data_IF_208010886310
#
_entry.id   IF_208010886310
#
_cell.length_a   1.000
_cell.length_b   1.000
_cell.length_c   1.000
_cell.angle_alpha   90.00
_cell.angle_beta   90.00
_cell.angle_gamma   90.00
#
_symmetry.space_group_name_H-M   'P 1'
#
loop_
_entity.id
_entity.type
_entity.pdbx_description
1 polymer ?
#
# COMPACT_ATOMS: atom_id res chain seq x y z
N UNK A 1 -9.98 23.30 22.25
CA UNK A 1 -9.89 22.27 21.77
C UNK A 1 -10.28 22.23 20.38
N UNK A 2 -10.96 22.71 19.45
CA UNK A 2 -11.38 22.63 18.46
C UNK A 2 -10.81 23.24 17.18
N UNK A 3 -10.06 24.44 17.51
CA UNK A 3 -9.86 25.58 16.46
C UNK A 3 -8.71 24.66 15.36
N UNK A 4 -8.36 23.00 15.73
CA UNK A 4 -7.41 22.46 14.63
C UNK A 4 -7.97 21.55 14.13
N UNK A 5 -9.80 21.05 14.37
CA UNK A 5 -10.67 20.73 14.10
C UNK A 5 -10.74 21.17 11.98
N UNK A 6 -10.30 21.41 11.53
CA UNK A 6 -10.37 22.41 10.03
C UNK A 6 -10.32 20.77 9.42
N UNK A 7 -10.99 21.63 8.00
CA UNK A 7 -11.05 20.55 6.86
C UNK A 7 -9.70 20.02 6.32
N UNK A 8 -8.76 21.06 6.42
CA UNK A 8 -7.72 20.69 5.67
C UNK A 8 -6.81 19.80 7.07
N UNK A 9 -6.51 20.23 8.56
CA UNK A 9 -6.38 18.82 8.82
C UNK A 9 -7.01 17.47 8.71
N UNK A 10 -8.45 17.46 9.03
CA UNK A 10 -8.82 16.17 8.33
C UNK A 10 -8.07 15.45 6.72
N UNK A 11 -7.80 16.27 5.81
CA UNK A 11 -7.70 16.00 4.47
C UNK A 11 -6.28 15.25 4.80
N UNK A 12 -4.93 16.03 5.53
CA UNK A 12 -3.96 15.83 5.84
C UNK A 12 -3.76 14.54 6.93
N UNK A 13 -4.62 14.18 7.48
CA UNK A 13 -4.71 13.27 8.16
C UNK A 13 -5.04 11.63 7.39
N UNK A 14 -6.07 11.74 6.40
CA UNK A 14 -6.46 10.77 5.65
C UNK A 14 -5.61 10.64 4.82
N UNK A 15 -4.54 11.73 4.04
CA UNK A 15 -3.84 11.41 3.16
C UNK A 15 -2.29 10.63 3.77
N UNK A 16 -2.42 11.10 5.21
CA UNK A 16 -1.29 10.48 5.67
C UNK A 16 -1.47 8.94 6.18
N UNK A 17 -2.83 8.67 6.63
CA UNK A 17 -3.10 7.00 6.52
C UNK A 17 -3.29 6.18 5.17
N UNK A 18 -3.45 6.99 4.14
CA UNK A 18 -3.62 6.49 3.40
C UNK A 18 -1.78 6.10 2.69
N UNK A 19 -0.93 7.07 2.66
CA UNK A 19 0.44 7.22 2.63
C UNK A 19 1.22 5.69 3.30
N UNK A 20 0.54 5.49 4.70
CA UNK A 20 0.88 4.28 5.26
C UNK A 20 0.32 3.26 5.20
N UNK A 21 -0.82 2.82 4.34
CA UNK A 21 -1.69 1.85 3.78
C UNK A 21 -0.78 1.63 2.36
N UNK A 22 -0.85 2.34 1.73
CA UNK A 22 0.05 2.18 0.43
C UNK A 22 1.47 1.68 0.43
N UNK A 23 2.05 2.21 1.63
CA UNK A 23 3.45 1.56 1.99
C UNK A 23 3.47 0.39 2.53
N UNK A 24 2.50 -0.05 3.16
CA UNK A 24 2.76 -1.48 3.45
C UNK A 24 1.94 -2.62 2.68
N UNK A 25 0.90 -2.28 1.55
CA UNK A 25 0.25 -3.39 1.15
C UNK A 25 0.07 -2.83 -0.79
N UNK A 26 1.01 -1.65 -0.77
CA UNK A 26 0.97 -0.97 -2.16
C UNK A 26 -0.41 -0.57 -2.53
N UNK A 27 -1.28 -1.76 -3.87
CA UNK A 27 -2.22 -0.83 -4.62
C UNK A 27 -3.32 -2.33 -4.23
N UNK A 28 -2.57 -3.29 -3.36
CA UNK A 28 -3.70 -4.51 -3.27
C UNK A 28 -5.11 -3.64 -2.05
N UNK A 29 -5.75 -4.41 -2.58
CA UNK A 29 -7.23 -4.38 -2.20
C UNK A 29 -7.80 -5.42 -1.45
N UNK A 30 -8.07 -5.60 -0.48
CA UNK A 30 -8.89 -7.20 0.42
C UNK A 30 -10.09 -7.54 -0.27
N UNK A 31 -10.40 -7.49 -1.40
CA UNK A 31 -11.57 -7.33 -2.28
C UNK A 31 -11.38 -8.79 -2.00
N UNK A 32 -12.92 -9.47 -2.29
CA UNK A 32 -12.56 -11.26 -2.11
C UNK A 32 -13.22 -12.16 -3.23
N UNK A 33 -13.62 -11.48 -4.19
CA UNK A 33 -13.73 -12.01 -5.41
C UNK A 33 -12.85 -11.33 -6.49
N UNK A 34 -12.68 -11.83 -7.79
CA UNK A 34 -12.04 -11.53 -8.91
C UNK A 34 -12.93 -10.77 -9.71
N UNK A 35 -13.16 -9.89 -9.94
CA UNK A 35 -13.89 -9.39 -11.29
C UNK A 35 -12.77 -8.47 -12.24
N UNK A 36 -13.31 -8.30 -13.67
CA UNK A 36 -12.45 -7.61 -14.46
C UNK A 36 -12.89 -6.78 -14.90
N UNK A 37 -12.34 -5.53 -14.06
CA UNK A 37 -12.32 -3.83 -14.10
C UNK A 37 -11.08 -3.22 -15.00
N UNK A 38 -12.08 -2.92 -15.95
CA UNK A 38 -11.34 -1.77 -16.97
C UNK A 38 -10.95 -0.60 -16.27
N UNK A 39 -9.65 -0.68 -16.07
CA UNK A 39 -9.03 0.26 -15.08
C UNK A 39 -8.75 1.55 -16.03
N UNK A 40 -9.21 2.49 -16.26
CA UNK A 40 -8.42 3.73 -17.17
C UNK A 40 -7.06 3.92 -16.76
N UNK A 41 -6.00 4.28 -17.39
CA UNK A 41 -4.75 4.89 -16.98
C UNK A 41 -4.54 6.78 -16.86
N UNK A 42 -4.52 7.07 -15.85
CA UNK A 42 -4.54 8.55 -15.51
C UNK A 42 -3.08 9.19 -16.09
N UNK A 43 -3.29 10.18 -16.72
CA UNK A 43 -1.74 10.03 -16.97
C UNK A 43 -1.10 11.56 -16.27
N UNK A 44 -1.74 11.93 -15.04
CA UNK A 44 -1.16 13.22 -14.05
C UNK A 44 -0.07 12.11 -12.84
N UNK A 45 0.62 11.17 -13.53
CA UNK A 45 1.88 10.40 -12.94
C UNK A 45 1.93 10.04 -11.64
N UNK A 46 0.81 9.96 -11.27
CA UNK A 46 0.11 8.85 -9.78
C UNK A 46 -0.57 7.44 -10.16
N UNK A 47 -0.31 7.00 -9.44
CA UNK A 47 -1.33 5.54 -9.38
C UNK A 47 -2.39 5.95 -8.16
N UNK A 48 -3.16 4.77 -8.49
CA UNK A 48 -4.61 4.64 -7.69
C UNK A 48 -4.01 4.01 -6.30
N UNK A 49 -4.75 4.26 -4.99
CA UNK A 49 -4.35 4.08 -3.45
C UNK A 49 -5.33 2.61 -3.87
N UNK A 50 -5.18 2.27 -2.69
CA UNK A 50 -6.09 0.57 -2.15
C UNK A 50 -7.48 1.38 -1.97
N UNK A 51 -8.18 0.70 -2.98
CA UNK A 51 -10.10 1.42 -2.65
C UNK A 51 -10.27 2.28 -4.26
N UNK A 52 -9.08 3.11 -4.82
CA UNK A 52 -9.27 3.58 -6.21
C UNK A 52 -9.41 5.18 -5.71
N UNK A 53 -9.69 5.11 -4.42
CA UNK A 53 -10.47 6.73 -4.40
C UNK A 53 -9.21 7.93 -4.05
N UNK A 54 -7.63 7.63 -4.13
CA UNK A 54 -6.86 8.33 -3.50
C UNK A 54 -6.03 8.20 -4.79
N UNK A 55 -4.79 9.23 -5.20
CA UNK A 55 -3.92 9.16 -5.73
C UNK A 55 -2.31 9.15 -5.20
N UNK A 56 -1.36 8.23 -5.20
CA UNK A 56 -0.54 7.85 -4.39
C UNK A 56 0.73 7.83 -5.51
N UNK A 57 1.72 8.70 -5.03
CA UNK A 57 3.31 8.21 -6.05
C UNK A 57 3.96 7.59 -5.10
N UNK A 58 4.66 6.23 -5.55
CA UNK A 58 5.17 5.47 -5.25
C UNK A 58 7.01 5.96 -5.28
N UNK A 59 8.02 6.32 -4.52
CA UNK A 59 8.90 6.76 -4.97
C UNK A 59 10.07 5.79 -5.12
N UNK A 60 10.69 5.82 -5.90
CA UNK A 60 11.66 4.87 -6.23
C UNK A 60 13.18 5.29 -6.12
N UNK A 61 13.10 4.87 -4.49
CA UNK A 61 14.84 5.80 -4.04
C UNK A 61 15.52 3.99 -4.48
N UNK A 62 17.09 5.05 -4.64
CA UNK A 62 17.99 4.29 -4.64
C UNK A 62 18.01 3.13 -3.30
N UNK A 63 18.44 1.80 -3.51
CA UNK A 63 18.56 0.73 -3.33
C UNK A 63 19.30 1.00 -1.82
N UNK A 64 20.54 2.23 -1.05
CA UNK A 64 21.15 2.67 -0.55
C UNK A 64 20.23 3.04 0.38
N UNK A 65 19.31 3.58 -0.20
CA UNK A 65 18.53 4.68 0.46
C UNK A 65 17.11 3.69 1.30
N UNK A 66 17.04 2.39 0.57
CA UNK A 66 15.58 2.06 1.35
C UNK A 66 15.70 1.34 2.71
N UNK A 67 15.18 0.97 3.44
CA UNK A 67 14.93 0.45 4.61
C UNK A 67 16.23 -0.66 4.57
N UNK A 68 16.75 -1.22 5.32
CA UNK A 68 17.73 -2.40 5.57
C UNK A 68 16.14 -3.97 5.57
N UNK A 69 16.01 -3.94 4.49
CA UNK A 69 15.30 -5.34 4.25
C UNK A 69 15.42 -5.58 2.75
N UNK A 70 16.38 -6.86 3.46
CA UNK A 70 17.21 -7.26 1.65
C UNK A 70 16.13 -8.72 1.15
N UNK A 71 14.95 -7.91 0.51
CA UNK A 71 14.15 -8.76 -0.44
C UNK A 71 15.04 -9.66 -1.26
N UNK A 72 16.05 -9.56 -2.08
CA UNK A 72 16.92 -9.97 -2.50
C UNK A 72 17.81 -11.46 -2.28
N UNK A 73 17.67 -11.08 -0.77
CA UNK A 73 17.99 -12.83 -0.13
C UNK A 73 16.74 -12.86 0.42
N UNK A 74 15.84 -12.61 0.92
CA UNK A 74 14.50 -13.26 1.45
C UNK A 74 14.15 -14.13 0.51
N UNK A 75 13.57 -13.62 -0.89
CA UNK A 75 12.67 -14.35 -2.32
C UNK A 75 13.64 -15.93 -1.94
N UNK A 76 14.82 -15.85 -2.09
CA UNK A 76 15.55 -16.95 -2.31
C UNK A 76 15.57 -18.79 -1.13
N UNK A 77 15.04 -17.48 -0.25
CA UNK A 77 14.78 -18.43 1.27
C UNK A 77 13.66 -19.50 1.19
N UNK A 78 13.44 -20.46 1.92
CA UNK A 78 12.45 -21.60 1.53
C UNK A 78 11.55 -21.04 2.09
N UNK A 79 10.21 -20.59 1.67
CA UNK A 79 9.18 -20.39 2.29
C UNK A 79 8.68 -20.57 3.47
N UNK A 80 8.74 -19.89 4.69
CA UNK A 80 8.49 -20.13 5.86
C UNK A 80 7.21 -20.10 6.68
N UNK A 81 6.09 -20.11 5.34
CA UNK A 81 4.63 -21.08 6.00
C UNK A 81 4.67 -22.03 5.14
N UNK A 82 5.47 -23.10 4.77
CA UNK A 82 5.19 -24.08 4.78
C UNK A 82 4.90 -25.13 5.72
N UNK A 83 5.96 -24.97 7.17
CA UNK A 83 5.66 -25.35 8.26
C UNK A 83 4.31 -24.67 8.70
N UNK A 84 3.69 -23.80 8.67
CA UNK A 84 2.79 -23.26 9.45
C UNK A 84 1.55 -24.12 9.88
N UNK A 85 1.04 -24.10 10.68
CA UNK A 85 0.22 -25.21 11.28
C UNK A 85 -1.12 -24.06 11.04
N UNK A 86 -1.82 -24.00 9.55
CA UNK A 86 -3.20 -23.71 9.40
C UNK A 86 -4.50 -24.55 10.39
N UNK A 87 -4.69 -23.62 11.12
CA UNK A 87 -6.00 -23.79 11.74
C UNK A 87 -7.18 -24.62 11.04
N UNK A 88 -7.25 -25.54 10.53
CA UNK A 88 -8.67 -26.43 9.78
C UNK A 88 -10.18 -25.81 10.90
N UNK A 89 -11.07 -25.00 9.80
CA UNK A 89 -12.41 -24.33 10.39
C UNK A 89 -13.05 -26.10 9.71
#
# INVERSE_FOLDING_TARGET
MFHQATFDHLVDAVCGVVVLLSAQFMQEDFESEDYLVAVGRNRDGMDAAIGGFFRVSFADWPEADRYEFDWQHLQDEVDPFVAYPYPVE
#
